data_IF_570849991808
#
_entry.id   IF_570849991808
#
_cell.length_a   1.000
_cell.length_b   1.000
_cell.length_c   1.000
_cell.angle_alpha   90.00
_cell.angle_beta   90.00
_cell.angle_gamma   90.00
#
_symmetry.space_group_name_H-M   'P 1'
#
loop_
_entity.id
_entity.type
_entity.pdbx_description
1 polymer ?
#
# COMPACT_ATOMS: atom_id res chain seq x y z
N UNK A 1 18.29 -9.71 -2.05
CA UNK A 1 17.96 -8.41 -0.50
C UNK A 1 19.23 -7.76 -0.96
N UNK A 2 19.25 -6.09 -0.92
CA UNK A 2 20.38 -5.28 -0.79
C UNK A 2 20.23 -4.18 0.11
N UNK A 3 20.92 -3.79 0.78
CA UNK A 3 20.94 -3.21 2.32
C UNK A 3 20.34 -1.63 1.68
N UNK A 4 20.52 -1.21 0.59
CA UNK A 4 20.22 0.52 -0.25
C UNK A 4 18.88 -0.09 -0.78
N UNK A 5 17.86 -0.99 -0.66
CA UNK A 5 16.47 -1.09 -1.03
C UNK A 5 15.59 -1.60 -0.69
N UNK A 6 14.53 -0.55 0.03
CA UNK A 6 13.45 -0.60 0.80
C UNK A 6 12.72 -1.34 -0.39
N UNK A 7 11.78 -2.28 0.16
CA UNK A 7 10.73 -3.00 -0.31
C UNK A 7 9.49 -2.92 0.59
N UNK A 8 8.52 -2.33 -0.54
CA UNK A 8 7.04 -1.83 0.34
C UNK A 8 5.87 -2.94 -0.40
N UNK A 9 5.50 -3.46 0.01
CA UNK A 9 4.27 -4.65 -0.48
C UNK A 9 2.91 -3.89 -0.32
N UNK A 10 2.17 -3.09 -1.50
CA UNK A 10 1.30 -2.38 -0.97
C UNK A 10 -0.10 -3.69 -1.24
N UNK A 11 0.49 -4.40 -1.94
CA UNK A 11 -1.16 -5.70 -2.15
C UNK A 11 -1.43 -6.25 -0.54
N UNK A 12 -0.40 -5.68 0.63
CA UNK A 12 -0.61 -6.17 1.70
C UNK A 12 -1.89 -4.96 2.68
N UNK A 13 -2.02 -4.47 1.73
CA UNK A 13 -3.07 -3.40 2.45
C UNK A 13 -4.42 -3.43 1.86
N UNK A 14 -4.35 -4.16 1.05
CA UNK A 14 -5.83 -4.79 0.13
C UNK A 14 -6.27 -5.85 0.18
N UNK A 15 -5.12 -6.59 -0.14
CA UNK A 15 -5.45 -8.64 -0.72
C UNK A 15 -5.32 -9.23 0.82
N UNK A 16 -5.91 -10.33 1.17
CA UNK A 16 -5.93 -11.15 2.12
C UNK A 16 -6.38 -10.57 3.34
N UNK A 17 -7.63 -9.14 3.40
CA UNK A 17 -7.48 -8.27 5.14
C UNK A 17 -9.24 -9.07 5.46
N UNK A 18 -10.04 -8.56 4.71
CA UNK A 18 -10.92 -9.03 4.82
C UNK A 18 -11.64 -10.77 4.09
N UNK A 19 -10.94 -11.20 3.33
CA UNK A 19 -11.20 -12.54 2.82
C UNK A 19 -10.11 -12.90 1.99
N UNK A 20 -9.83 -14.63 2.28
CA UNK A 20 -8.73 -14.66 1.93
C UNK A 20 -8.33 -14.94 0.25
N UNK A 21 -7.68 -15.05 -0.15
CA UNK A 21 -7.16 -14.76 -1.52
C UNK A 21 -8.13 -13.82 -2.55
N UNK A 22 -8.47 -13.00 -1.54
CA UNK A 22 -9.53 -11.59 -2.40
C UNK A 22 -8.78 -10.46 -2.04
N UNK A 23 -9.05 -9.21 -2.63
CA UNK A 23 -8.24 -7.46 -2.51
C UNK A 23 -9.90 -7.02 -2.14
N UNK A 24 -9.72 -5.94 -1.28
CA UNK A 24 -10.79 -5.38 -0.80
C UNK A 24 -10.42 -4.19 -2.84
N UNK A 25 -12.05 -3.89 -3.49
CA UNK A 25 -11.82 -2.54 -4.41
C UNK A 25 -12.47 -1.57 -3.80
N UNK A 26 -13.09 -1.64 -2.52
CA UNK A 26 -13.72 -0.54 -2.03
C UNK A 26 -14.02 -1.00 -0.77
N UNK A 27 -14.27 0.10 -0.05
CA UNK A 27 -15.39 -0.13 1.46
C UNK A 27 -16.73 0.46 1.04
N UNK A 28 -17.54 0.68 2.25
CA UNK A 28 -19.06 2.01 2.93
C UNK A 28 -18.72 3.21 1.93
N UNK A 29 -17.26 3.72 1.86
CA UNK A 29 -17.49 5.49 1.55
C UNK A 29 -16.57 5.71 0.36
N UNK A 30 -15.41 4.83 -0.03
CA UNK A 30 -14.04 5.09 -0.89
C UNK A 30 -14.39 3.66 -2.15
N UNK A 31 -13.98 4.03 -3.12
CA UNK A 31 -13.08 3.10 -4.52
C UNK A 31 -12.22 2.83 -4.09
N UNK A 32 -11.50 2.41 -4.16
CA UNK A 32 -9.68 2.25 -3.90
C UNK A 32 -9.05 2.08 -4.99
N UNK A 33 -9.79 1.31 -6.48
CA UNK A 33 -9.36 1.49 -7.61
C UNK A 33 -9.85 1.80 -8.70
N UNK A 34 -9.52 2.58 -9.73
CA UNK A 34 -10.23 3.10 -11.04
C UNK A 34 -10.57 2.14 -12.39
N UNK A 35 -9.77 0.80 -12.29
CA UNK A 35 -9.81 0.25 -12.63
C UNK A 35 -9.31 -1.78 -12.71
N UNK A 36 -9.16 -2.57 -13.35
CA UNK A 36 -8.66 -3.53 -13.24
C UNK A 36 -7.01 -3.23 -12.63
N UNK A 37 -6.52 -2.66 -13.23
CA UNK A 37 -4.78 -2.41 -12.40
C UNK A 37 -4.76 -0.96 -12.07
N UNK A 38 -5.29 -0.26 -11.91
CA UNK A 38 -4.99 1.22 -11.69
C UNK A 38 -5.66 2.23 -10.47
N UNK A 39 -5.08 1.84 -9.26
CA UNK A 39 -5.42 3.07 -7.97
C UNK A 39 -6.26 3.88 -8.15
N UNK A 40 -7.75 3.96 -7.57
CA UNK A 40 -8.46 5.55 -7.47
C UNK A 40 -6.99 6.00 -6.54
N UNK A 41 -7.67 7.93 -6.32
CA UNK A 41 -6.92 8.77 -5.99
C UNK A 41 -6.84 8.57 -4.24
N UNK A 42 -7.68 8.30 -3.80
CA UNK A 42 -7.97 7.06 -2.40
C UNK A 42 -7.16 5.51 -2.24
N UNK A 43 -7.13 4.76 -3.10
CA UNK A 43 -6.13 3.70 -3.00
C UNK A 43 -4.95 4.32 -3.39
N UNK A 44 -4.14 5.14 -4.01
CA UNK A 44 -2.79 5.97 -4.70
C UNK A 44 -2.23 6.38 -3.30
N UNK A 45 -3.45 7.01 -2.28
CA UNK A 45 -2.90 7.94 -1.11
C UNK A 45 -2.09 6.81 0.29
N UNK A 46 -3.47 5.52 0.39
CA UNK A 46 -3.17 4.34 1.24
C UNK A 46 -1.68 3.98 0.63
N UNK A 47 -1.19 3.87 -0.46
CA UNK A 47 0.16 3.50 -0.47
C UNK A 47 0.95 4.16 -0.33
N UNK A 48 1.18 5.63 -0.59
CA UNK A 48 1.98 6.97 -0.64
C UNK A 48 1.89 6.53 0.71
N UNK A 49 1.21 6.78 1.60
CA UNK A 49 1.51 6.83 2.88
C UNK A 49 2.35 5.64 3.63
N UNK A 50 1.87 4.41 3.24
CA UNK A 50 2.71 3.04 3.66
C UNK A 50 4.16 3.35 3.06
N UNK A 51 4.78 3.71 1.99
CA UNK A 51 5.81 4.30 1.26
C UNK A 51 5.88 4.96 2.43
N UNK A 52 5.68 6.42 2.27
CA UNK A 52 6.53 7.68 3.12
C UNK A 52 6.56 6.79 4.69
N UNK A 53 5.64 6.32 5.37
CA UNK A 53 6.46 5.67 6.54
C UNK A 53 7.11 5.15 7.06
N UNK A 54 7.78 3.68 5.62
CA UNK A 54 8.94 2.89 5.94
C UNK A 54 10.49 3.51 5.45
N UNK A 55 9.72 4.80 4.40
CA UNK A 55 11.09 5.66 4.33
C UNK A 55 11.31 6.36 5.47
N UNK A 56 10.54 6.97 5.91
CA UNK A 56 10.86 7.60 7.05
C UNK A 56 11.30 6.77 8.43
N UNK A 57 10.89 5.87 8.17
CA UNK A 57 11.22 4.74 9.36
C UNK A 57 13.10 4.13 9.17
N UNK A 58 13.19 3.94 7.96
CA UNK A 58 14.46 3.69 6.94
C UNK A 58 15.66 4.99 7.20
N UNK A 59 15.30 6.19 7.45
CA UNK A 59 15.77 7.25 7.00
C UNK A 59 16.32 7.31 8.55
N UNK A 60 14.98 7.11 9.68
CA UNK A 60 15.21 7.39 11.04
C UNK A 60 16.11 6.24 11.92
N UNK A 61 16.30 5.10 11.31
CA UNK A 61 17.59 3.99 11.71
C UNK A 61 19.07 4.60 11.19
N UNK A 62 18.80 5.48 10.18
CA UNK A 62 20.83 5.91 9.37
C UNK A 62 20.95 6.97 9.92
N UNK A 63 20.05 7.74 11.06
CA UNK A 63 20.80 8.84 12.08
C UNK A 63 21.57 8.38 13.39
#
# INVERSE_FOLDING_TARGET
EHPNVLRVYPEKLFCNTKALGRCLTHDEMEVFYADDDHPSKTGAKMIVDELMKAAKEKWHESI
#
